data_IF_706310178529
#
_entry.id   IF_706310178529
#
_cell.length_a   1.000
_cell.length_b   1.000
_cell.length_c   1.000
_cell.angle_alpha   90.00
_cell.angle_beta   90.00
_cell.angle_gamma   90.00
#
_symmetry.space_group_name_H-M   'P 1'
#
loop_
_entity.id
_entity.type
_entity.pdbx_description
1 polymer ?
#
# COMPACT_ATOMS: atom_id res chain seq x y z
N UNK A 1 -14.46 21.02 15.98
CA UNK A 1 -14.58 20.13 14.70
C UNK A 1 -14.49 18.85 15.32
N UNK A 2 -15.04 17.65 14.43
CA UNK A 2 -14.94 16.20 14.58
C UNK A 2 -14.13 16.28 13.75
N UNK A 3 -13.31 15.07 13.61
CA UNK A 3 -12.12 14.40 12.67
C UNK A 3 -12.91 12.63 12.59
N UNK A 4 -12.57 12.98 10.93
CA UNK A 4 -12.90 11.50 10.82
C UNK A 4 -11.66 10.32 10.69
N UNK A 5 -11.31 9.53 11.46
CA UNK A 5 -10.24 8.26 10.67
C UNK A 5 -10.45 7.32 9.86
N UNK A 6 -10.17 7.40 9.26
CA UNK A 6 -10.61 6.11 7.79
C UNK A 6 -9.41 5.01 8.16
N UNK A 7 -9.96 4.05 8.61
CA UNK A 7 -9.14 2.71 9.04
C UNK A 7 -9.31 2.16 8.06
N UNK A 8 -7.93 2.11 6.81
CA UNK A 8 -8.35 0.55 5.87
C UNK A 8 -7.29 -0.34 6.09
N UNK A 9 -5.91 -0.09 6.39
CA UNK A 9 -4.97 -0.91 7.14
C UNK A 9 -5.91 -1.66 8.08
N UNK A 10 -5.30 -3.10 8.45
CA UNK A 10 -5.55 -4.38 9.56
C UNK A 10 -4.43 -4.09 10.28
N UNK A 11 -5.25 -3.93 11.47
CA UNK A 11 -4.29 -4.25 13.26
C UNK A 11 -4.97 -2.77 13.95
N UNK A 12 -4.62 -2.14 14.69
CA UNK A 12 -4.81 -1.14 15.69
C UNK A 12 -4.09 -0.02 14.64
N UNK A 13 -5.12 1.44 15.46
CA UNK A 13 -4.76 2.45 15.26
C UNK A 13 -3.81 2.83 16.06
N UNK A 14 -2.73 4.16 15.95
CA UNK A 14 -1.88 4.73 16.85
C UNK A 14 -2.26 4.80 18.41
N UNK A 15 -1.80 4.62 19.24
CA UNK A 15 -2.52 5.39 20.62
C UNK A 15 -2.26 6.87 20.26
N UNK A 16 -1.91 7.69 20.05
CA UNK A 16 -2.58 9.37 19.31
C UNK A 16 -3.85 9.18 19.09
N UNK A 17 -4.11 8.70 17.76
CA UNK A 17 -5.12 8.36 17.66
C UNK A 17 -6.47 7.58 18.22
N UNK A 18 -6.12 6.95 18.84
CA UNK A 18 -7.35 6.09 19.94
C UNK A 18 -7.46 7.00 21.27
N UNK A 19 -6.31 7.87 21.91
CA UNK A 19 -6.50 8.57 22.81
C UNK A 19 -7.60 9.46 22.24
N UNK A 20 -7.20 10.24 21.02
CA UNK A 20 -8.22 11.37 20.21
C UNK A 20 -9.71 10.73 20.26
N UNK A 21 -10.07 9.37 19.83
CA UNK A 21 -11.34 8.78 19.50
C UNK A 21 -11.48 8.54 21.45
N UNK A 22 -11.07 8.31 22.50
CA UNK A 22 -11.29 7.97 23.69
C UNK A 22 -12.07 9.39 24.21
N UNK A 23 -11.58 10.67 23.71
CA UNK A 23 -12.05 12.13 24.45
C UNK A 23 -13.21 12.24 23.02
N UNK A 24 -13.85 11.60 21.86
CA UNK A 24 -14.72 12.12 21.24
C UNK A 24 -14.29 12.78 20.08
N UNK A 25 -12.80 13.27 20.05
CA UNK A 25 -12.53 14.23 18.98
C UNK A 25 -12.49 13.54 17.46
N UNK A 26 -11.91 12.24 17.77
CA UNK A 26 -11.90 11.25 16.34
C UNK A 26 -12.69 10.53 16.70
N UNK A 27 -13.63 9.98 15.50
CA UNK A 27 -14.22 8.90 15.24
C UNK A 27 -13.85 7.81 13.86
N UNK A 28 -13.32 6.93 14.88
CA UNK A 28 -12.09 6.09 13.79
C UNK A 28 -14.02 5.07 13.23
N UNK A 29 -13.41 5.06 11.66
CA UNK A 29 -14.56 4.41 11.17
C UNK A 29 -13.38 3.11 10.01
N UNK A 30 -14.01 1.61 9.95
CA UNK A 30 -13.30 0.81 9.03
C UNK A 30 -13.60 1.16 7.44
N UNK A 31 -12.86 1.22 6.67
CA UNK A 31 -13.23 1.70 5.14
C UNK A 31 -14.30 0.94 4.78
N UNK A 32 -14.68 -0.54 4.98
CA UNK A 32 -15.99 -1.18 4.42
C UNK A 32 -17.21 -0.22 4.78
N UNK A 33 -17.31 0.94 6.14
CA UNK A 33 -18.55 1.39 6.47
C UNK A 33 -18.50 2.54 6.42
N UNK A 34 -17.21 3.15 5.67
CA UNK A 34 -17.36 4.42 4.96
C UNK A 34 -18.19 5.07 4.12
N UNK A 35 -19.02 5.98 4.29
CA UNK A 35 -20.29 6.16 3.40
C UNK A 35 -19.92 8.09 3.35
N UNK A 36 -21.07 8.30 2.63
CA UNK A 36 -21.33 9.99 2.07
C UNK A 36 -21.88 10.64 3.26
N UNK A 37 -22.86 9.65 4.48
CA UNK A 37 -23.64 9.99 5.55
C UNK A 37 -22.41 10.38 6.87
N UNK A 38 -21.77 9.51 6.87
CA UNK A 38 -20.67 9.57 7.99
C UNK A 38 -19.82 10.64 8.05
N UNK A 39 -19.19 10.56 6.81
CA UNK A 39 -18.59 12.02 5.92
C UNK A 39 -19.50 13.51 6.01
N UNK A 40 -20.53 13.38 6.02
CA UNK A 40 -21.02 14.38 6.28
C UNK A 40 -21.54 15.11 7.97
N UNK A 41 -20.77 14.32 8.40
CA UNK A 41 -20.93 14.76 10.16
C UNK A 41 -19.70 15.43 10.28
N UNK A 42 -18.71 14.51 9.73
CA UNK A 42 -17.07 15.66 9.97
C UNK A 42 -16.83 16.71 9.00
N UNK A 43 -16.01 17.58 9.76
CA UNK A 43 -15.34 18.50 8.88
C UNK A 43 -13.75 17.90 8.55
N UNK A 44 -13.15 17.24 9.47
CA UNK A 44 -11.88 16.61 9.49
C UNK A 44 -11.90 15.21 8.26
N UNK A 45 -10.96 14.58 7.77
CA UNK A 45 -10.70 13.62 7.28
C UNK A 45 -9.26 13.23 7.04
N UNK A 46 -8.57 12.44 8.12
CA UNK A 46 -7.57 11.55 7.63
C UNK A 46 -7.34 10.35 7.15
N UNK A 47 -6.65 10.05 5.85
CA UNK A 47 -7.08 8.77 4.87
C UNK A 47 -5.11 8.59 5.68
N UNK A 48 -4.80 6.78 5.51
CA UNK A 48 -3.47 6.30 5.07
C UNK A 48 -3.22 6.06 3.83
N UNK A 49 -1.84 5.44 3.84
CA UNK A 49 -1.82 4.92 2.37
C UNK A 49 -2.16 3.74 1.68
N UNK A 50 -3.31 3.17 2.62
CA UNK A 50 -4.03 2.11 2.67
C UNK A 50 -5.47 2.11 2.18
N UNK A 51 -5.69 3.35 1.96
CA UNK A 51 -7.15 3.80 1.46
C UNK A 51 -7.71 3.18 0.29
N UNK A 52 -8.56 3.08 0.10
CA UNK A 52 -9.56 2.18 -0.85
C UNK A 52 -9.70 3.45 -1.47
N UNK A 53 -9.39 3.70 -2.78
CA UNK A 53 -9.32 4.97 -3.95
C UNK A 53 -10.46 4.64 -4.96
N UNK A 54 -10.87 3.43 -5.07
CA UNK A 54 -11.96 3.15 -5.76
C UNK A 54 -13.46 3.44 -5.08
N UNK A 55 -13.74 3.52 -3.70
CA UNK A 55 -14.41 3.91 -3.03
C UNK A 55 -14.19 5.24 -3.18
N UNK A 56 -12.92 5.86 -2.88
CA UNK A 56 -13.43 7.62 -2.84
C UNK A 56 -13.66 8.11 -3.43
N UNK A 57 -13.35 7.45 -5.31
CA UNK A 57 -13.78 7.53 -6.55
C UNK A 57 -15.09 7.90 -6.72
N UNK A 58 -16.16 6.86 -6.11
CA UNK A 58 -17.06 6.46 -6.00
C UNK A 58 -17.73 7.73 -4.73
N UNK A 59 -17.14 7.95 -3.70
CA UNK A 59 -17.55 9.07 -3.33
C UNK A 59 -17.27 10.55 -3.67
N UNK A 60 -16.55 10.55 -4.80
CA UNK A 60 -16.35 11.60 -5.12
C UNK A 60 -17.33 12.97 -5.27
N UNK A 61 -18.71 13.00 -5.42
CA UNK A 61 -19.79 14.24 -4.89
C UNK A 61 -19.85 14.48 -3.84
N UNK A 62 -19.46 13.31 -2.75
CA UNK A 62 -19.65 13.68 -1.45
C UNK A 62 -18.53 14.17 -1.11
N UNK A 63 -17.47 13.71 -1.13
CA UNK A 63 -16.43 14.47 -1.39
C UNK A 63 -15.88 16.20 -1.61
N UNK A 64 -16.63 16.04 -2.33
CA UNK A 64 -16.69 17.72 -3.24
C UNK A 64 -17.29 18.40 -2.24
N UNK A 65 -18.30 18.08 -1.62
CA UNK A 65 -19.23 18.79 -1.12
C UNK A 65 -18.75 18.69 0.35
N UNK A 66 -17.97 18.12 1.13
CA UNK A 66 -17.08 18.11 2.20
C UNK A 66 -16.04 18.95 1.95
N UNK A 67 -15.18 18.95 0.95
CA UNK A 67 -14.33 20.22 0.55
C UNK A 67 -14.75 21.38 0.63
N UNK A 68 -15.96 21.85 -0.36
CA UNK A 68 -16.49 22.83 -0.75
C UNK A 68 -16.87 23.46 0.97
N UNK A 69 -17.87 22.73 1.78
CA UNK A 69 -18.45 22.84 3.01
C UNK A 69 -17.30 23.73 4.11
N UNK A 70 -15.65 24.19 3.78
CA UNK A 70 -14.75 23.70 4.86
C UNK A 70 -13.54 22.68 5.65
N UNK A 71 -13.84 21.73 4.95
CA UNK A 71 -13.62 20.51 5.09
C UNK A 71 -11.80 20.43 5.21
N UNK A 72 -11.32 19.82 5.42
CA UNK A 72 -9.88 19.30 6.08
C UNK A 72 -9.47 18.04 5.47
N UNK A 73 -8.83 18.11 4.79
CA UNK A 73 -8.29 16.42 4.41
C UNK A 73 -6.93 16.44 4.69
N UNK A 74 -6.41 15.58 5.09
CA UNK A 74 -4.74 14.76 5.33
C UNK A 74 -5.05 13.12 4.73
N UNK A 75 -4.24 13.45 3.24
CA UNK A 75 -4.01 11.92 2.49
C UNK A 75 -2.68 11.62 2.88
N UNK A 76 -1.97 10.58 2.76
CA UNK A 76 -1.16 9.98 2.97
C UNK A 76 -1.15 9.00 1.54
N UNK A 77 0.14 8.50 0.71
CA UNK A 77 0.36 7.65 0.17
C UNK A 77 0.30 8.47 -1.87
N UNK A 78 0.09 7.69 -2.84
CA UNK A 78 -0.26 7.96 -4.10
C UNK A 78 -1.65 7.80 -4.50
N UNK A 79 -1.67 9.47 -4.83
CA UNK A 79 -3.26 9.40 -6.01
C UNK A 79 -2.96 8.51 -6.98
N UNK A 80 -4.04 7.52 -7.05
CA UNK A 80 -3.95 6.35 -8.49
C UNK A 80 -5.41 6.43 -9.53
N UNK A 81 -6.14 7.35 -8.20
CA UNK A 81 -7.49 7.72 -8.42
C UNK A 81 -7.87 9.62 -8.43
N UNK A 82 -8.16 10.06 -9.16
CA UNK A 82 -8.03 11.46 -9.00
C UNK A 82 -9.45 12.11 -8.25
N UNK A 83 -10.17 11.57 -7.16
CA UNK A 83 -11.27 11.51 -6.19
C UNK A 83 -11.42 12.82 -6.09
N UNK A 84 -10.90 14.05 -6.84
CA UNK A 84 -11.43 15.62 -6.53
C UNK A 84 -11.18 15.80 -7.65
N UNK A 85 -11.93 17.11 -8.16
CA UNK A 85 -11.56 17.97 -9.29
C UNK A 85 -10.40 18.46 -9.39
N UNK A 86 -9.75 18.24 -9.94
CA UNK A 86 -7.79 19.17 -9.77
C UNK A 86 -7.41 18.04 -9.31
N UNK A 87 -7.38 17.15 -8.82
CA UNK A 87 -6.10 16.06 -8.26
C UNK A 87 -5.41 15.82 -9.30
N UNK A 88 -4.05 15.40 -9.30
CA UNK A 88 -3.36 14.55 -10.41
C UNK A 88 -3.06 13.41 -10.31
N UNK A 89 -2.94 12.51 -11.01
CA UNK A 89 -2.47 10.70 -10.85
C UNK A 89 -0.49 11.26 -10.47
N UNK A 90 -0.39 10.80 -9.01
CA UNK A 90 0.98 10.00 -8.57
C UNK A 90 1.77 9.89 -10.13
N UNK A 91 3.13 10.27 -9.78
CA UNK A 91 3.95 9.81 -10.46
C UNK A 91 5.27 9.95 -9.74
N UNK A 92 6.32 8.53 -9.51
CA UNK A 92 7.55 8.39 -9.21
C UNK A 92 8.74 8.79 -10.15
N UNK A 93 9.72 9.52 -9.30
CA UNK A 93 10.80 10.08 -9.94
C UNK A 93 11.74 8.80 -10.88
N UNK A 94 11.97 9.21 -12.33
CA UNK A 94 12.32 8.47 -13.30
C UNK A 94 13.83 7.87 -12.66
N UNK A 95 13.90 6.39 -12.76
CA UNK A 95 15.14 5.67 -12.15
C UNK A 95 16.29 6.65 -11.09
N UNK A 96 15.60 6.56 -9.70
CA UNK A 96 15.86 7.75 -8.66
C UNK A 96 17.29 6.98 -7.95
N UNK A 97 18.23 7.93 -7.69
CA UNK A 97 19.14 7.66 -6.84
C UNK A 97 19.39 8.05 -5.71
N UNK A 98 20.13 7.83 -4.80
CA UNK A 98 19.86 8.19 -3.14
C UNK A 98 20.20 9.46 -3.25
N UNK A 99 20.67 10.66 -3.79
CA UNK A 99 20.51 11.90 -3.90
C UNK A 99 18.88 12.57 -4.33
N UNK A 100 18.46 11.56 -4.79
CA UNK A 100 17.26 12.22 -5.02
C UNK A 100 15.77 11.96 -4.33
N UNK A 101 15.97 11.23 -3.06
CA UNK A 101 15.78 11.25 -1.90
C UNK A 101 15.82 12.10 -0.95
N UNK A 102 16.66 12.74 -1.06
CA UNK A 102 17.07 14.37 -0.20
C UNK A 102 16.12 14.76 0.09
N UNK A 103 15.71 15.14 1.56
CA UNK A 103 14.63 15.76 1.89
C UNK A 103 14.64 16.83 2.21
N UNK A 104 14.14 17.98 1.94
CA UNK A 104 13.85 19.69 1.65
C UNK A 104 13.08 20.04 1.79
N UNK A 105 12.93 21.45 2.44
CA UNK A 105 11.74 22.60 2.96
C UNK A 105 11.55 23.34 1.68
N UNK A 106 10.20 23.69 0.95
CA UNK A 106 10.52 24.59 0.48
C UNK A 106 9.79 25.85 0.91
N UNK A 107 8.50 25.75 1.89
CA UNK A 107 7.67 26.59 2.57
C UNK A 107 7.19 26.29 3.86
N UNK A 108 7.02 26.52 5.10
CA UNK A 108 6.78 26.54 5.87
C UNK A 108 5.14 25.36 6.15
N UNK A 109 5.07 24.71 7.26
CA UNK A 109 3.94 24.47 7.34
C UNK A 109 4.06 23.92 9.10
N UNK A 110 3.39 24.05 9.57
CA UNK A 110 3.27 24.12 11.09
C UNK A 110 3.39 22.22 11.49
N UNK A 111 2.81 21.40 11.09
CA UNK A 111 2.84 20.10 11.20
C UNK A 111 4.43 19.75 11.12
N UNK A 112 5.44 20.50 10.44
CA UNK A 112 6.90 19.87 10.36
C UNK A 112 7.76 21.26 11.22
N UNK A 113 7.42 22.18 11.92
CA UNK A 113 7.35 23.06 12.79
C UNK A 113 8.73 22.42 13.85
N UNK A 114 9.85 23.26 13.69
CA UNK A 114 11.31 22.64 14.78
C UNK A 114 11.54 21.36 14.33
N UNK A 115 11.38 20.72 13.68
CA UNK A 115 11.67 19.53 12.88
C UNK A 115 12.29 19.31 12.30
N UNK A 116 13.78 19.13 12.29
CA UNK A 116 15.01 18.68 11.41
C UNK A 116 14.65 17.34 10.51
N UNK A 117 14.15 17.77 9.17
CA UNK A 117 13.92 17.23 8.13
C UNK A 117 14.19 16.12 7.68
N UNK A 118 16.36 16.09 7.92
CA UNK A 118 16.92 14.78 7.96
C UNK A 118 16.54 13.49 8.89
N UNK A 119 15.88 13.77 10.09
CA UNK A 119 15.54 12.77 11.06
C UNK A 119 14.36 12.61 10.36
N UNK A 120 13.47 12.91 9.12
CA UNK A 120 12.69 12.18 8.51
C UNK A 120 13.14 11.53 7.61
N UNK A 121 13.90 12.10 6.61
CA UNK A 121 14.48 11.16 5.67
C UNK A 121 15.09 10.20 4.92
N UNK A 122 15.72 9.77 6.60
CA UNK A 122 16.36 8.37 6.64
C UNK A 122 15.84 7.55 7.96
N UNK A 123 15.86 6.45 8.28
CA UNK A 123 16.04 5.59 9.07
C UNK A 123 17.12 4.34 9.16
N UNK A 124 18.12 4.78 10.07
CA UNK A 124 18.91 3.57 9.99
C UNK A 124 20.11 3.71 8.67
N UNK A 125 20.07 4.95 8.04
CA UNK A 125 20.41 5.91 6.91
C UNK A 125 20.20 5.19 5.50
N UNK A 126 18.91 4.35 5.36
CA UNK A 126 18.00 3.85 4.65
C UNK A 126 16.94 5.26 4.19
N UNK A 127 17.01 5.50 2.74
CA UNK A 127 16.22 7.01 2.50
C UNK A 127 14.87 6.16 1.28
N UNK A 128 14.24 6.78 1.20
CA UNK A 128 12.84 6.94 0.16
C UNK A 128 11.43 6.54 1.05
N UNK A 129 11.90 5.97 2.11
CA UNK A 129 10.40 5.98 2.95
C UNK A 129 9.40 6.57 2.73
N UNK A 130 10.08 8.06 3.08
CA UNK A 130 9.07 9.35 3.09
C UNK A 130 8.89 9.29 1.51
N UNK A 131 9.20 9.06 1.12
CA UNK A 131 8.47 9.25 -0.71
C UNK A 131 9.33 9.23 -1.94
N UNK A 132 8.99 8.42 -2.89
CA UNK A 132 9.90 8.21 -3.74
C UNK A 132 9.29 8.97 -5.61
N UNK A 133 8.30 10.27 -5.02
CA UNK A 133 7.61 10.77 -6.20
C UNK A 133 6.76 11.74 -5.49
N UNK A 134 6.06 12.28 -6.28
CA UNK A 134 5.21 13.29 -6.16
C UNK A 134 3.52 12.95 -6.83
N UNK A 135 2.79 13.30 -5.90
CA UNK A 135 1.54 13.40 -6.79
C UNK A 135 1.38 15.05 -6.87
N UNK A 136 1.34 15.14 -8.46
CA UNK A 136 1.39 16.70 -8.85
C UNK A 136 0.60 18.03 -8.52
N UNK A 137 1.48 18.86 -8.34
CA UNK A 137 0.22 19.93 -7.61
C UNK A 137 -0.71 20.31 -8.68
N UNK A 138 -1.76 20.73 -7.76
CA UNK A 138 -2.76 20.90 -8.19
C UNK A 138 -3.12 22.56 -8.67
N UNK A 139 -3.47 23.50 -9.54
CA UNK A 139 -3.57 24.62 -9.24
C UNK A 139 -3.26 25.44 -8.16
N UNK A 140 -2.98 26.77 -7.79
CA UNK A 140 -2.72 27.29 -6.56
C UNK A 140 -2.08 26.32 -5.27
N UNK A 141 -2.29 25.10 -4.89
CA UNK A 141 -1.58 24.09 -4.60
C UNK A 141 0.04 25.20 -4.24
N UNK A 142 0.15 24.95 -2.81
CA UNK A 142 1.88 25.41 -2.13
C UNK A 142 2.53 24.00 -1.71
N UNK A 143 3.70 23.89 -2.44
CA UNK A 143 4.65 23.32 -2.15
C UNK A 143 5.22 22.95 -0.31
N UNK A 144 5.34 22.43 0.22
CA UNK A 144 6.03 22.31 1.30
C UNK A 144 6.93 21.50 1.70
N UNK A 145 7.26 20.19 1.18
CA UNK A 145 8.63 20.00 0.90
C UNK A 145 8.90 18.95 -0.03
N UNK A 146 10.07 19.08 -0.74
CA UNK A 146 10.69 18.38 -1.94
C UNK A 146 11.91 17.26 -1.58
N UNK A 147 11.54 16.67 -2.72
CA UNK A 147 12.56 15.69 -3.39
C UNK A 147 13.73 15.94 -3.87
N UNK A 148 15.17 15.68 -3.67
CA UNK A 148 16.14 15.44 -4.21
C UNK A 148 16.50 17.60 -4.71
N UNK A 149 17.42 17.73 -5.55
CA UNK A 149 18.03 19.06 -6.33
C UNK A 149 17.13 19.83 -6.74
N UNK A 150 15.87 18.67 -7.30
CA UNK A 150 14.76 19.25 -8.11
C UNK A 150 13.73 19.54 -7.50
N UNK A 151 13.50 19.52 -6.26
CA UNK A 151 12.51 19.54 -5.36
C UNK A 151 11.05 18.95 -5.77
N UNK A 152 11.16 17.80 -5.90
CA UNK A 152 10.36 16.72 -6.35
C UNK A 152 9.22 17.22 -5.53
N UNK A 153 7.76 17.73 -5.52
CA UNK A 153 7.02 18.11 -4.42
C UNK A 153 6.44 16.67 -3.64
N UNK A 154 7.01 16.50 -2.89
CA UNK A 154 6.66 15.12 -1.92
C UNK A 154 5.27 15.54 -1.35
N UNK A 155 5.47 16.53 -0.84
CA UNK A 155 4.55 17.27 0.55
C UNK A 155 3.62 18.42 0.00
N UNK A 156 2.31 18.42 -0.10
CA UNK A 156 1.41 20.05 -0.44
C UNK A 156 0.48 20.24 0.57
N UNK A 157 0.11 21.42 -0.01
CA UNK A 157 -1.11 22.30 0.83
C UNK A 157 -1.58 22.88 -0.40
N UNK A 158 -3.44 22.19 -0.59
CA UNK A 158 -3.94 23.08 -1.40
C UNK A 158 -5.23 23.70 -0.79
N UNK A 159 -5.32 25.09 -1.37
CA UNK A 159 -6.54 25.65 -0.43
C UNK A 159 -7.26 25.78 -2.01
N UNK A 160 -8.54 25.05 -1.73
CA UNK A 160 -9.65 25.34 -2.95
C UNK A 160 -10.14 26.12 -2.98
N UNK A 161 -10.15 26.74 -4.35
CA UNK A 161 -10.83 28.16 -4.88
C UNK A 161 -12.65 28.16 -3.72
N UNK A 162 -13.11 26.78 -3.52
CA UNK A 162 -14.76 26.51 -2.98
C UNK A 162 -14.86 26.46 -1.94
N UNK A 163 -13.40 26.84 -0.53
CA UNK A 163 -13.20 26.24 0.03
C UNK A 163 -12.61 24.62 0.33
N UNK A 164 -12.57 24.78 1.95
CA UNK A 164 -11.24 23.32 2.44
C UNK A 164 -10.11 23.40 2.18
N UNK A 165 -9.15 22.39 2.68
CA UNK A 165 -7.91 22.52 2.39
C UNK A 165 -7.52 21.04 2.41
N UNK A 166 -6.84 20.59 1.30
CA UNK A 166 -6.05 19.60 1.15
C UNK A 166 -4.57 19.31 1.14
N UNK A 167 -4.23 18.34 2.61
CA UNK A 167 -2.99 18.05 2.25
C UNK A 167 -2.44 16.60 2.00
N UNK A 168 -1.38 16.42 0.79
CA UNK A 168 -1.04 15.25 0.43
C UNK A 168 0.20 15.58 1.15
N UNK A 169 0.95 14.56 1.17
CA UNK A 169 1.91 13.53 1.76
C UNK A 169 1.97 12.12 0.83
N UNK A 170 2.64 12.29 -0.63
CA UNK A 170 2.96 11.54 -1.75
C UNK A 170 4.18 9.79 -1.13
N UNK A 171 3.56 9.50 -0.12
CA UNK A 171 4.88 8.61 0.33
C UNK A 171 4.08 7.48 1.50
N UNK A 172 4.67 7.03 2.76
CA UNK A 172 4.08 6.06 3.48
C UNK A 172 3.40 6.89 4.46
N UNK A 173 2.48 6.52 5.40
CA UNK A 173 1.97 7.26 6.46
C UNK A 173 2.99 8.09 7.08
N UNK A 174 2.52 9.74 7.19
CA UNK A 174 3.68 10.64 7.54
C UNK A 174 3.88 10.16 9.27
N UNK A 175 2.46 10.03 10.04
CA UNK A 175 2.54 9.71 11.11
C UNK A 175 3.45 8.59 11.60
N UNK A 176 4.03 7.54 10.77
CA UNK A 176 5.15 6.84 10.97
C UNK A 176 6.05 6.87 11.04
N UNK A 177 6.81 8.00 10.63
CA UNK A 177 8.20 8.61 10.25
C UNK A 177 8.45 8.88 11.42
N UNK A 178 10.21 8.79 11.09
CA UNK A 178 10.99 9.34 12.34
C UNK A 178 10.84 8.44 13.10
N UNK A 179 10.73 7.25 13.58
CA UNK A 179 10.62 6.31 14.43
C UNK A 179 11.66 6.38 15.07
N UNK A 180 13.20 6.30 14.80
CA UNK A 180 14.29 6.42 15.74
C UNK A 180 14.54 7.96 16.28
N UNK A 181 13.76 8.68 15.98
CA UNK A 181 13.80 10.02 16.72
C UNK A 181 12.46 10.14 17.66
N UNK A 182 11.41 9.55 17.63
CA UNK A 182 10.36 9.19 18.31
C UNK A 182 9.05 10.78 17.91
N UNK A 183 9.24 10.93 16.12
CA UNK A 183 8.55 11.98 16.24
C UNK A 183 7.07 11.23 15.21
N UNK A 184 7.15 10.22 15.24
CA UNK A 184 5.82 9.53 15.31
C UNK A 184 4.40 10.35 15.64
N UNK A 185 4.59 9.96 17.48
CA UNK A 185 3.43 10.38 18.25
C UNK A 185 3.39 12.14 17.94
N UNK A 186 4.16 12.72 17.81
CA UNK A 186 4.41 14.25 17.55
C UNK A 186 3.59 14.92 16.10
N UNK A 187 3.95 13.99 15.19
CA UNK A 187 3.04 14.55 13.76
C UNK A 187 2.04 14.01 13.71
N UNK A 188 1.77 12.55 14.57
CA UNK A 188 0.09 12.45 14.98
C UNK A 188 -0.59 13.71 15.12
N UNK A 189 -0.01 13.90 16.42
CA UNK A 189 -0.75 15.11 16.91
C UNK A 189 -1.18 16.47 16.00
N UNK A 190 0.18 16.51 15.43
CA UNK A 190 -0.05 17.84 14.62
C UNK A 190 -1.02 17.63 13.43
N UNK A 191 -0.87 16.28 13.04
CA UNK A 191 -1.77 16.10 11.77
C UNK A 191 -3.42 16.01 12.09
N UNK A 192 -3.62 15.82 13.36
CA UNK A 192 -4.60 15.75 13.96
C UNK A 192 -5.32 17.21 14.62
N UNK A 193 -4.47 18.15 14.73
CA UNK A 193 -4.67 19.37 15.09
C UNK A 193 -4.82 20.40 14.02
N UNK A 194 -4.15 19.79 12.52
CA UNK A 194 -4.18 20.71 11.99
C UNK A 194 -5.79 20.60 11.26
N UNK A 195 -6.10 18.65 11.05
CA UNK A 195 -7.60 18.85 10.56
C UNK A 195 -8.54 19.15 11.25
N UNK A 196 -8.20 18.82 12.76
CA UNK A 196 -9.70 19.63 13.55
C UNK A 196 -9.71 20.67 13.56
N UNK A 197 -8.85 21.66 12.55
CA UNK A 197 -9.19 23.20 12.63
C UNK A 197 -7.63 24.21 13.23
N UNK A 198 -6.67 23.47 13.33
CA UNK A 198 -5.56 24.30 13.62
C UNK A 198 -4.86 25.25 12.68
N UNK A 199 -3.63 26.04 12.91
CA UNK A 199 -3.27 26.65 12.01
C UNK A 199 -2.97 26.21 10.66
N UNK A 200 -2.93 27.05 9.75
CA UNK A 200 -1.74 26.42 8.04
C UNK A 200 -1.00 27.68 7.77
N UNK A 201 -0.48 27.72 6.94
CA UNK A 201 0.02 28.85 5.77
C UNK A 201 -0.62 30.49 6.24
N UNK A 202 0.32 30.97 6.19
CA UNK A 202 -0.47 32.92 6.31
C UNK A 202 -0.64 33.08 4.70
N UNK A 203 -1.34 32.47 3.59
CA UNK A 203 -1.56 32.78 2.54
C UNK A 203 -1.16 34.50 1.94
N UNK A 204 -1.63 35.54 3.04
CA UNK A 204 -2.11 36.86 2.64
C UNK A 204 -0.85 37.23 3.28
N UNK A 205 0.39 36.94 3.14
CA UNK A 205 1.77 38.12 3.67
C UNK A 205 2.89 37.22 3.14
N UNK A 206 2.51 36.04 2.32
CA UNK A 206 4.11 34.70 2.09
C UNK A 206 4.10 34.69 0.79
N UNK A 207 5.07 35.29 0.31
CA UNK A 207 5.62 34.80 -1.09
C UNK A 207 6.32 33.60 -0.87
N UNK A 208 5.41 32.43 -1.66
CA UNK A 208 5.84 30.77 -1.40
C UNK A 208 6.34 30.38 -2.72
N UNK A 209 7.81 29.48 -2.08
CA UNK A 209 8.57 29.28 -3.30
C UNK A 209 7.90 27.84 -4.14
N UNK A 210 8.54 28.19 -5.21
CA UNK A 210 7.48 26.95 -6.48
C UNK A 210 8.40 25.95 -6.44
N UNK A 211 8.07 25.19 -6.79
CA UNK A 211 8.83 23.49 -7.27
C UNK A 211 9.56 24.10 -8.54
N UNK A 212 10.30 23.23 -8.92
CA UNK A 212 11.04 23.48 -10.78
C UNK A 212 10.42 23.07 -11.39
N UNK A 213 10.12 23.54 -12.40
CA UNK A 213 9.19 22.78 -13.69
C UNK A 213 9.40 21.71 -13.95
N UNK A 214 11.02 21.88 -14.17
CA UNK A 214 11.40 20.22 -15.11
C UNK A 214 11.81 19.40 -13.99
N UNK A 215 10.81 18.74 -13.89
CA UNK A 215 10.94 17.61 -12.74
C UNK A 215 11.09 16.06 -13.77
N UNK A 216 12.22 15.22 -12.95
CA UNK A 216 12.58 14.16 -13.52
C UNK A 216 11.62 13.04 -13.11
N UNK A 217 10.02 12.86 -13.76
CA UNK A 217 9.11 12.02 -13.21
C UNK A 217 8.77 11.15 -14.63
N UNK A 218 8.67 10.11 -14.21
CA UNK A 218 8.13 9.12 -14.66
C UNK A 218 6.75 9.79 -15.68
N UNK A 219 6.26 8.92 -16.72
CA UNK A 219 5.18 9.26 -17.32
C UNK A 219 3.77 8.35 -16.13
N UNK A 220 2.67 9.13 -16.02
CA UNK A 220 1.53 8.57 -15.66
C UNK A 220 0.99 7.33 -16.46
N UNK A 221 0.72 6.11 -15.57
CA UNK A 221 -0.21 5.07 -16.46
C UNK A 221 -1.63 4.99 -16.20
N UNK A 222 -1.82 4.21 -17.49
CA UNK A 222 -3.05 3.32 -17.17
C UNK A 222 -3.52 2.75 -16.40
N UNK A 223 -4.66 2.91 -15.44
CA UNK A 223 -5.09 2.30 -14.53
C UNK A 223 -7.19 2.00 -15.02
N UNK A 224 -7.05 0.59 -15.41
CA UNK A 224 -8.27 0.36 -15.98
C UNK A 224 -9.57 0.20 -15.20
N UNK A 225 -9.58 -0.07 -13.86
CA UNK A 225 -10.35 -1.07 -12.93
C UNK A 225 -10.76 -1.80 -12.79
N UNK A 226 -11.59 -2.06 -12.17
CA UNK A 226 -12.22 -3.65 -12.21
C UNK A 226 -12.28 -4.56 -13.17
N UNK A 227 -11.79 -5.38 -13.74
CA UNK A 227 -12.11 -6.30 -15.05
C UNK A 227 -12.60 -7.97 -14.57
N UNK A 228 -13.42 -8.19 -15.34
CA UNK A 228 -14.16 -9.30 -15.09
C UNK A 228 -14.01 -9.78 -16.84
N UNK A 229 -12.86 -11.13 -17.08
CA UNK A 229 -13.14 -11.86 -18.42
C UNK A 229 -14.42 -12.15 -18.38
N UNK A 230 -15.00 -12.99 -19.69
CA UNK A 230 -15.64 -14.21 -19.78
C UNK A 230 -14.76 -15.20 -19.42
N UNK A 231 -16.35 -16.32 -18.64
CA UNK A 231 -15.73 -17.71 -18.32
C UNK A 231 -15.31 -18.39 -19.00
N UNK A 232 -14.32 -19.06 -19.02
CA UNK A 232 -13.97 -20.09 -19.89
C UNK A 232 -13.48 -21.07 -19.81
N UNK A 233 -13.70 -22.56 -19.87
CA UNK A 233 -13.17 -23.78 -19.09
C UNK A 233 -11.40 -23.70 -18.71
N UNK A 234 -10.65 -22.51 -19.20
CA UNK A 234 -9.35 -22.62 -18.89
C UNK A 234 -9.63 -21.74 -17.63
N UNK A 235 -8.73 -22.06 -16.43
CA UNK A 235 -8.35 -21.37 -15.24
C UNK A 235 -8.04 -20.23 -15.04
N UNK A 236 -8.67 -19.14 -14.40
CA UNK A 236 -8.62 -17.70 -14.74
C UNK A 236 -7.68 -17.53 -13.13
N UNK A 237 -6.53 -16.19 -13.18
CA UNK A 237 -6.49 -15.26 -11.92
C UNK A 237 -7.09 -14.67 -11.55
N UNK A 238 -7.99 -14.70 -10.74
CA UNK A 238 -8.72 -14.03 -9.73
C UNK A 238 -8.29 -12.80 -8.68
N UNK A 239 -7.52 -11.98 -8.72
CA UNK A 239 -7.20 -11.22 -7.47
C UNK A 239 -8.53 -10.25 -7.02
N UNK A 240 -8.58 -10.35 -5.70
CA UNK A 240 -9.05 -8.99 -4.85
C UNK A 240 -8.25 -8.24 -4.70
N UNK A 241 -8.49 -6.77 -5.13
CA UNK A 241 -7.96 -5.25 -5.42
C UNK A 241 -8.54 -4.70 -4.07
N UNK A 242 -8.05 -4.09 -3.06
CA UNK A 242 -8.36 -3.43 -2.19
C UNK A 242 -8.44 -1.73 -2.12
N UNK A 243 -8.13 -1.07 -3.83
CA UNK A 243 -8.30 0.11 -3.94
C UNK A 243 -6.78 0.97 -3.38
N UNK A 244 -6.38 0.44 -3.14
CA UNK A 244 -5.29 0.71 -2.24
C UNK A 244 -3.96 1.20 -3.52
N UNK A 245 -3.59 2.05 -3.61
CA UNK A 245 -2.42 2.10 -4.89
C UNK A 245 -1.37 0.80 -5.41
N UNK A 246 -0.93 0.23 -4.27
CA UNK A 246 0.06 -0.23 -4.92
C UNK A 246 -0.86 -1.54 -5.09
N UNK A 247 -2.15 -2.30 -5.40
CA UNK A 247 -2.65 -2.95 -5.94
C UNK A 247 -3.00 -2.37 -6.99
N UNK A 248 -3.73 -1.11 -7.02
CA UNK A 248 -4.16 -0.37 -8.68
C UNK A 248 -2.70 -1.18 -9.60
N UNK A 249 -1.51 -0.02 -8.88
CA UNK A 249 -0.65 -0.08 -9.76
C UNK A 249 0.11 -1.73 -9.94
N UNK A 250 -0.25 -2.50 -9.46
CA UNK A 250 0.25 -4.33 -9.52
C UNK A 250 -0.18 -4.71 -10.49
N UNK A 251 -1.80 -4.37 -10.21
CA UNK A 251 -2.85 -4.85 -11.13
C UNK A 251 -3.07 -4.71 -12.43
N UNK A 252 -2.97 -3.30 -12.41
CA UNK A 252 -3.79 -2.10 -13.48
C UNK A 252 -2.75 -1.80 -14.62
N UNK A 253 -1.17 -1.81 -13.86
CA UNK A 253 -0.17 -1.43 -14.56
C UNK A 253 -0.12 -2.07 -16.27
N UNK A 254 0.69 -1.37 -16.92
CA UNK A 254 0.71 -2.27 -18.05
C UNK A 254 1.72 -2.83 -18.37
N UNK A 255 2.28 -3.24 -16.88
CA UNK A 255 3.55 -4.81 -16.72
C UNK A 255 2.87 -5.48 -16.85
N UNK A 256 1.43 -5.88 -15.72
CA UNK A 256 0.96 -6.90 -15.39
C UNK A 256 -0.58 -7.07 -15.40
N UNK A 257 -1.04 -5.97 -16.17
CA UNK A 257 -2.31 -5.98 -16.29
C UNK A 257 -2.98 -7.06 -17.20
N UNK A 258 -2.54 -7.87 -18.03
CA UNK A 258 -2.71 -8.53 -19.35
C UNK A 258 -2.60 -9.87 -18.54
N UNK A 259 -1.43 -10.42 -17.50
CA UNK A 259 -1.97 -11.54 -16.35
C UNK A 259 -3.11 -11.74 -15.93
N UNK A 260 -3.66 -10.91 -15.41
CA UNK A 260 -5.00 -10.92 -14.37
C UNK A 260 -6.36 -11.14 -14.93
N UNK A 261 -7.40 -12.34 -15.24
CA UNK A 261 -8.58 -12.37 -15.80
C UNK A 261 -9.37 -11.69 -14.87
N UNK A 262 -9.17 -11.44 -13.50
CA UNK A 262 -10.05 -10.69 -12.88
C UNK A 262 -9.51 -10.42 -12.03
N UNK A 263 -10.06 -8.49 -11.78
CA UNK A 263 -9.56 -7.83 -10.98
C UNK A 263 -10.91 -7.65 -10.46
N UNK A 264 -10.99 -7.95 -8.63
CA UNK A 264 -12.47 -7.80 -8.11
C UNK A 264 -12.09 -6.96 -6.98
N UNK A 265 -13.17 -7.25 -5.77
CA UNK A 265 -12.98 -6.42 -4.32
C UNK A 265 -12.99 -8.16 -3.90
N UNK A 266 -12.62 -8.27 -2.28
CA UNK A 266 -12.71 -9.02 -1.53
C UNK A 266 -14.18 -10.06 -1.30
N UNK A 267 -14.82 -8.41 -1.54
CA UNK A 267 -16.66 -8.30 -0.79
C UNK A 267 -17.38 -9.71 -1.99
N UNK A 268 -16.90 -9.29 -3.46
CA UNK A 268 -17.00 -9.86 -4.68
C UNK A 268 -16.80 -11.35 -4.89
N UNK A 269 -16.02 -12.11 -3.90
CA UNK A 269 -15.30 -13.03 -4.18
C UNK A 269 -16.98 -14.21 -4.37
N UNK A 270 -17.56 -14.64 -3.60
CA UNK A 270 -18.65 -15.10 -3.21
C UNK A 270 -19.22 -15.23 -4.33
N UNK A 271 -19.39 -14.89 -5.73
CA UNK A 271 -20.13 -14.27 -6.85
C UNK A 271 -19.11 -14.88 -8.02
N UNK A 272 -18.29 -14.31 -8.15
CA UNK A 272 -16.92 -14.54 -9.00
C UNK A 272 -16.52 -15.80 -9.02
N UNK A 273 -15.89 -15.87 -7.97
CA UNK A 273 -15.39 -17.38 -7.85
C UNK A 273 -15.90 -18.50 -8.46
N UNK A 274 -15.36 -19.93 -9.60
CA UNK A 274 -15.31 -20.62 -9.91
C UNK A 274 -14.74 -21.73 -9.73
N UNK A 275 -14.91 -23.11 -9.89
CA UNK A 275 -13.89 -24.32 -9.14
C UNK A 275 -12.73 -24.40 -9.39
N UNK A 276 -12.51 -24.06 -11.16
CA UNK A 276 -11.08 -23.84 -11.76
C UNK A 276 -9.80 -22.66 -11.45
N UNK A 277 -10.77 -21.52 -10.90
CA UNK A 277 -9.86 -20.65 -10.61
C UNK A 277 -8.93 -20.75 -9.69
N UNK A 278 -8.31 -19.60 -10.20
CA UNK A 278 -6.72 -19.12 -8.53
C UNK A 278 -7.44 -18.19 -8.36
N UNK A 279 -7.33 -17.94 -6.76
CA UNK A 279 -7.53 -16.95 -6.39
C UNK A 279 -6.26 -16.47 -5.58
N UNK A 280 -5.74 -15.51 -6.47
CA UNK A 280 -4.52 -14.75 -5.55
C UNK A 280 -4.97 -13.73 -4.96
N UNK A 281 -4.44 -13.74 -3.68
CA UNK A 281 -4.69 -12.52 -2.93
C UNK A 281 -3.58 -11.73 -2.50
N UNK A 282 -3.38 -10.13 -2.75
CA UNK A 282 -1.84 -9.84 -2.96
C UNK A 282 -1.62 -9.25 -1.14
N UNK A 283 -0.39 -9.16 -1.38
CA UNK A 283 0.27 -9.26 -0.10
C UNK A 283 -0.53 -7.94 0.03
N UNK A 284 -0.80 -7.15 1.57
CA UNK A 284 -1.23 -6.40 2.18
C UNK A 284 -2.98 -5.98 2.18
N UNK A 285 -2.84 -7.11 1.39
CA UNK A 285 -4.55 -6.97 1.38
C UNK A 285 -5.48 -6.67 2.92
N UNK A 286 -6.15 -5.72 3.45
CA UNK A 286 -6.78 -6.03 4.24
C UNK A 286 -7.17 -7.51 4.90
N UNK A 287 -6.91 -8.16 6.34
CA UNK A 287 -7.09 -9.28 6.54
C UNK A 287 -8.71 -9.01 7.12
N UNK A 288 -9.02 -7.84 8.14
CA UNK A 288 -10.56 -7.97 8.08
C UNK A 288 -11.73 -8.28 6.83
N UNK A 289 -10.92 -7.54 5.55
CA UNK A 289 -11.81 -7.71 4.45
C UNK A 289 -11.78 -9.52 3.80
N UNK A 290 -10.61 -9.94 4.35
CA UNK A 290 -10.34 -11.61 3.30
C UNK A 290 -10.96 -12.57 4.81
N UNK A 291 -10.88 -12.13 6.36
CA UNK A 291 -12.02 -12.99 6.73
C UNK A 291 -13.00 -13.24 6.52
N UNK A 292 -13.83 -12.15 6.50
CA UNK A 292 -15.44 -12.14 5.80
C UNK A 292 -15.50 -13.38 4.90
N UNK A 293 -14.70 -12.92 4.12
CA UNK A 293 -14.85 -14.08 2.65
C UNK A 293 -14.02 -15.71 3.17
N UNK A 294 -13.83 -15.98 4.45
CA UNK A 294 -13.53 -17.46 4.63
C UNK A 294 -14.33 -18.26 4.03
N UNK A 295 -15.79 -18.65 4.28
CA UNK A 295 -15.78 -19.40 4.04
C UNK A 295 -16.19 -19.89 2.82
N UNK A 296 -16.39 -18.54 1.28
CA UNK A 296 -16.37 -18.34 0.09
C UNK A 296 -14.95 -19.21 -0.17
N UNK A 297 -13.32 -18.98 0.73
CA UNK A 297 -12.38 -19.77 0.33
C UNK A 297 -11.91 -21.06 0.72
N UNK A 298 -12.63 -21.67 1.78
CA UNK A 298 -12.86 -23.04 2.31
C UNK A 298 -13.46 -23.65 0.99
N UNK A 299 -14.49 -23.43 0.86
CA UNK A 299 -15.60 -23.64 -0.36
C UNK A 299 -14.90 -23.88 -1.61
N UNK A 300 -13.94 -23.22 -2.09
CA UNK A 300 -13.52 -23.30 -3.36
C UNK A 300 -11.78 -23.84 -3.23
N UNK A 301 -10.95 -23.95 -1.98
CA UNK A 301 -10.29 -25.35 -1.43
C UNK A 301 -10.68 -26.63 -1.55
N UNK A 302 -12.28 -26.67 -0.55
CA UNK A 302 -12.47 -28.41 -0.93
C UNK A 302 -13.15 -28.42 -2.17
N UNK A 303 -13.24 -27.79 -2.52
CA UNK A 303 -13.45 -27.87 -4.39
C UNK A 303 -12.52 -28.29 -5.61
N UNK A 304 -11.72 -28.00 -5.07
CA UNK A 304 -9.96 -28.31 -5.53
C UNK A 304 -9.28 -27.17 -6.23
N UNK A 305 -10.19 -25.87 -6.04
CA UNK A 305 -9.53 -24.51 -6.42
C UNK A 305 -7.64 -23.99 -5.87
N UNK A 306 -7.27 -23.47 -6.28
CA UNK A 306 -6.00 -23.04 -6.20
C UNK A 306 -6.14 -21.80 -5.31
N UNK A 307 -5.37 -21.33 -4.39
CA UNK A 307 -5.46 -20.00 -3.50
C UNK A 307 -3.89 -19.75 -3.12
N UNK A 308 -3.82 -18.31 -3.69
CA UNK A 308 -2.25 -17.82 -3.39
C UNK A 308 -2.76 -16.83 -2.58
N UNK A 309 -1.67 -16.92 -1.29
CA UNK A 309 -1.78 -15.73 -0.47
C UNK A 309 -0.09 -15.05 -0.47
N UNK A 310 -0.10 -13.95 -0.53
CA UNK A 310 1.40 -13.33 0.15
C UNK A 310 1.75 -12.74 1.15
N UNK A 311 2.72 -12.34 1.31
CA UNK A 311 2.66 -11.72 2.76
C UNK A 311 2.23 -10.36 3.41
N UNK A 312 2.32 -10.49 4.58
CA UNK A 312 1.12 -9.36 4.96
C UNK A 312 -0.23 -9.13 4.84
N UNK A 313 -0.82 -10.09 4.28
CA UNK A 313 -2.15 -10.39 4.29
C UNK A 313 -2.61 -10.80 4.99
N UNK A 314 -1.88 -11.95 6.34
CA UNK A 314 -2.38 -12.49 7.41
C UNK A 314 -3.14 -13.74 7.31
N UNK A 315 -2.83 -14.50 6.24
CA UNK A 315 -3.51 -15.84 5.69
C UNK A 315 -3.75 -16.71 6.84
N UNK A 316 -3.38 -16.66 8.20
CA UNK A 316 -3.10 -17.34 9.59
C UNK A 316 -4.77 -16.93 9.90
N UNK A 317 -5.40 -15.67 9.56
CA UNK A 317 -6.73 -15.44 9.88
C UNK A 317 -7.96 -15.69 9.68
N UNK A 318 -7.21 -16.24 8.00
CA UNK A 318 -8.46 -16.28 6.88
C UNK A 318 -8.04 -17.71 6.36
N UNK A 319 -7.47 -18.27 5.92
CA UNK A 319 -7.40 -19.68 5.19
C UNK A 319 -6.68 -20.52 6.85
N UNK A 320 -7.55 -21.97 6.76
CA UNK A 320 -7.32 -23.27 7.19
C UNK A 320 -6.11 -23.42 7.50
N UNK A 321 -5.29 -24.72 8.41
CA UNK A 321 -4.07 -25.09 8.45
C UNK A 321 -2.98 -24.15 8.17
N UNK A 322 -2.90 -23.16 8.39
CA UNK A 322 -2.24 -21.79 8.03
C UNK A 322 -1.49 -21.97 9.64
N UNK A 323 0.05 -22.09 9.91
CA UNK A 323 0.88 -21.26 11.44
C UNK A 323 1.34 -20.53 10.75
N UNK A 324 1.17 -19.13 11.43
CA UNK A 324 2.42 -17.75 10.87
C UNK A 324 2.89 -17.82 12.10
N UNK A 325 4.43 -17.39 12.02
CA UNK A 325 4.96 -16.55 13.16
C UNK A 325 6.06 -15.03 12.69
N UNK A 326 4.92 -14.33 13.40
CA UNK A 326 6.02 -12.75 12.68
C UNK A 326 7.06 -12.37 13.44
N UNK A 327 7.73 -12.04 12.91
CA UNK A 327 8.97 -11.77 12.82
C UNK A 327 9.45 -10.17 12.81
N UNK A 328 9.83 -9.33 13.18
CA UNK A 328 10.28 -7.65 13.30
C UNK A 328 11.14 -7.73 11.92
N UNK A 329 10.41 -7.29 10.70
CA UNK A 329 11.14 -6.69 9.38
C UNK A 329 12.34 -5.97 9.86
N UNK A 330 13.46 -6.80 8.96
CA UNK A 330 15.13 -6.00 9.13
C UNK A 330 14.79 -5.26 7.76
N UNK A 331 14.80 -3.76 7.89
CA UNK A 331 14.68 -2.85 6.45
C UNK A 331 16.01 -2.49 6.00
N UNK A 332 17.31 -3.39 6.94
CA UNK A 332 18.36 -2.34 6.66
C UNK A 332 19.83 -3.64 6.71
N UNK A 333 19.42 -5.24 6.08
CA UNK A 333 20.50 -5.88 6.56
C UNK A 333 21.60 -5.51 5.61
N UNK A 334 20.96 -5.00 4.18
CA UNK A 334 22.31 -4.97 3.19
C UNK A 334 23.21 -3.85 3.37
N UNK A 335 23.01 -3.18 4.79
CA UNK A 335 24.43 -1.91 5.23
C UNK A 335 25.47 -2.51 5.87
N UNK A 336 25.56 -3.96 6.02
CA UNK A 336 26.26 -4.19 6.49
C UNK A 336 27.24 -5.35 5.31
N UNK A 337 28.69 -5.07 4.44
CA UNK A 337 28.88 -5.58 3.05
C UNK A 337 28.88 -6.92 3.38
N UNK A 338 29.07 -7.62 4.41
CA UNK A 338 28.85 -8.86 5.13
C UNK A 338 27.81 -9.93 5.15
N UNK A 339 26.82 -8.72 5.37
CA UNK A 339 25.31 -9.83 5.50
C UNK A 339 24.39 -10.21 4.69
N UNK A 340 24.12 -11.04 4.99
CA UNK A 340 23.18 -12.03 4.23
C UNK A 340 22.17 -12.51 4.92
N UNK A 341 20.65 -12.51 4.40
CA UNK A 341 19.50 -12.38 5.21
C UNK A 341 19.47 -13.55 4.98
N UNK A 342 20.26 -14.55 4.60
CA UNK A 342 20.03 -16.11 4.26
C UNK A 342 19.03 -16.54 3.83
N UNK A 343 17.98 -15.65 3.19
CA UNK A 343 17.00 -16.40 2.22
C UNK A 343 17.62 -17.00 1.36
N UNK A 344 16.82 -18.38 0.78
CA UNK A 344 17.70 -19.31 -0.19
C UNK A 344 16.08 -19.81 -0.73
N UNK A 345 16.48 -20.03 -2.04
CA UNK A 345 15.57 -20.59 -2.52
C UNK A 345 15.80 -22.10 -2.22
N UNK A 346 14.72 -23.12 -2.04
CA UNK A 346 14.99 -24.51 -2.03
C UNK A 346 14.65 -25.94 -2.66
N UNK A 347 14.01 -25.46 -3.27
CA UNK A 347 13.57 -26.16 -4.39
C UNK A 347 13.55 -25.13 -5.70
N UNK A 348 14.41 -25.21 -6.45
CA UNK A 348 14.97 -24.77 -7.68
C UNK A 348 13.89 -25.53 -8.75
N UNK A 349 13.79 -26.95 -8.58
CA UNK A 349 13.14 -27.65 -9.54
C UNK A 349 11.88 -27.71 -9.94
N UNK A 350 11.00 -27.26 -8.77
CA UNK A 350 9.27 -26.88 -9.05
C UNK A 350 9.51 -25.60 -9.90
N UNK A 351 8.28 -25.83 -10.79
CA UNK A 351 7.57 -24.91 -11.68
C UNK A 351 7.67 -23.81 -11.68
N UNK A 352 7.19 -23.23 -10.27
CA UNK A 352 6.77 -21.83 -10.22
C UNK A 352 8.59 -21.31 -9.65
N UNK A 353 9.60 -21.87 -9.27
CA UNK A 353 10.86 -20.96 -8.83
C UNK A 353 11.52 -21.30 -10.80
N UNK A 354 11.41 -21.83 -11.35
CA UNK A 354 11.75 -21.86 -12.89
C UNK A 354 12.63 -20.54 -13.19
N UNK A 355 14.26 -20.50 -13.21
CA UNK A 355 14.57 -19.47 -13.71
C UNK A 355 15.07 -18.58 -12.38
N UNK A 356 14.04 -18.56 -11.15
CA UNK A 356 14.43 -17.81 -10.31
C UNK A 356 15.82 -18.40 -9.70
N UNK A 357 16.28 -17.07 -8.89
CA UNK A 357 17.53 -17.60 -7.96
C UNK A 357 17.22 -16.69 -7.26
N UNK A 358 18.23 -16.97 -5.99
CA UNK A 358 18.13 -16.40 -4.70
C UNK A 358 17.88 -14.69 -4.47
N UNK A 359 18.64 -13.67 -5.68
CA UNK A 359 18.30 -12.78 -5.36
C UNK A 359 16.50 -12.13 -6.24
N UNK A 360 15.91 -12.83 -6.52
CA UNK A 360 14.71 -12.55 -6.80
C UNK A 360 14.05 -13.22 -5.76
N UNK A 361 14.16 -13.90 -4.60
CA UNK A 361 13.15 -13.53 -3.67
C UNK A 361 13.85 -13.36 -2.21
N UNK A 362 14.85 -12.53 -2.07
CA UNK A 362 15.85 -12.31 -1.34
C UNK A 362 15.35 -10.20 -1.13
N UNK A 363 14.57 -9.64 -0.39
CA UNK A 363 14.82 -8.58 0.08
C UNK A 363 14.53 -8.28 1.53
N UNK A 364 12.84 -8.31 2.33
CA UNK A 364 12.87 -8.63 3.69
C UNK A 364 11.44 -9.47 3.62
N UNK A 365 11.41 -9.48 4.88
CA UNK A 365 10.33 -10.95 5.06
C UNK A 365 9.82 -10.28 6.36
N UNK A 366 8.41 -10.52 6.40
CA UNK A 366 7.68 -10.69 7.88
C UNK A 366 7.27 -11.77 8.57
N UNK A 367 7.91 -12.62 8.43
CA UNK A 367 7.80 -14.23 9.29
C UNK A 367 8.26 -15.40 8.63
N UNK A 368 7.61 -16.18 8.87
CA UNK A 368 7.94 -18.02 8.56
C UNK A 368 6.70 -18.73 8.82
N UNK A 369 6.90 -19.83 8.30
CA UNK A 369 5.48 -20.73 8.39
C UNK A 369 5.79 -22.05 9.01
N UNK A 370 5.11 -22.61 9.41
CA UNK A 370 4.91 -24.21 9.89
C UNK A 370 3.99 -25.04 8.98
N UNK A 371 4.91 -25.41 7.74
CA UNK A 371 4.01 -26.09 6.90
C UNK A 371 3.69 -27.77 7.29
N UNK A 372 2.87 -28.03 6.71
CA UNK A 372 1.56 -29.58 7.29
C UNK A 372 3.19 -30.47 6.51
N UNK A 373 3.19 -31.44 7.53
CA UNK A 373 3.87 -32.77 6.73
C UNK A 373 3.06 -33.20 5.38
N UNK A 374 3.93 -33.10 4.14
CA UNK A 374 4.00 -33.37 2.63
C UNK A 374 3.69 -32.12 2.06
N UNK A 375 3.71 -30.87 2.19
CA UNK A 375 3.59 -29.39 1.92
C UNK A 375 5.28 -29.45 1.25
N UNK A 376 5.56 -28.74 0.15
CA UNK A 376 7.36 -28.45 -0.61
C UNK A 376 7.29 -27.16 -0.26
N UNK A 377 8.55 -27.33 0.09
CA UNK A 377 9.07 -25.58 0.75
C UNK A 377 9.75 -25.53 -0.54
N UNK A 378 9.58 -24.08 -1.31
CA UNK A 378 10.44 -23.75 -2.12
C UNK A 378 11.59 -22.71 -1.81
N UNK A 379 10.91 -21.55 -0.63
CA UNK A 379 12.50 -20.55 -0.21
C UNK A 379 12.39 -21.16 1.64
N UNK A 380 13.43 -20.83 1.74
CA UNK A 380 13.62 -20.64 3.24
C UNK A 380 14.30 -18.73 4.02
N UNK A 381 13.94 -19.07 5.11
CA UNK A 381 14.88 -17.57 5.44
C UNK A 381 16.14 -17.80 6.50
N UNK A 382 17.24 -16.75 7.07
CA UNK A 382 18.45 -17.73 7.10
C UNK A 382 18.47 -18.31 8.28
N UNK A 383 17.37 -18.58 9.15
CA UNK A 383 17.25 -19.57 10.19
C UNK A 383 17.04 -21.02 9.43
N UNK A 384 16.56 -21.34 8.51
CA UNK A 384 16.34 -22.23 7.75
C UNK A 384 14.78 -22.32 8.38
N UNK A 385 14.47 -21.55 8.46
CA UNK A 385 12.30 -21.57 8.36
C UNK A 385 11.79 -21.57 7.12
N UNK A 386 10.57 -21.92 6.49
CA UNK A 386 9.65 -22.06 5.33
C UNK A 386 8.85 -20.25 5.44
N UNK A 387 9.65 -19.94 4.42
CA UNK A 387 8.81 -18.45 4.21
C UNK A 387 7.97 -18.50 2.63
N UNK A 388 8.24 -19.33 1.93
CA UNK A 388 7.32 -19.83 0.50
C UNK A 388 6.66 -21.57 0.30
N UNK A 389 5.69 -21.77 -0.14
CA UNK A 389 5.63 -23.39 0.39
C UNK A 389 4.30 -23.46 -0.67
N UNK A 390 4.40 -24.76 -1.08
CA UNK A 390 3.04 -25.96 -1.65
C UNK A 390 2.40 -26.31 -0.81
N UNK A 391 1.12 -26.63 -0.49
CA UNK A 391 0.34 -27.00 0.10
C UNK A 391 -0.60 -27.93 -1.03
N UNK A 392 -0.28 -29.19 -0.85
CA UNK A 392 -1.26 -29.96 -1.60
C UNK A 392 -1.79 -30.99 -1.02
N UNK A 393 -1.62 -31.19 0.05
CA UNK A 393 -2.15 -31.95 1.32
C UNK A 393 -3.01 -31.62 2.72
N UNK A 394 -3.43 -30.59 2.79
CA UNK A 394 -4.49 -30.22 3.93
C UNK A 394 -6.08 -30.05 3.49
N UNK A 395 -5.65 -29.97 1.89
CA UNK A 395 -7.35 -29.67 1.21
C UNK A 395 -7.28 -30.48 -0.24
N UNK A 396 -8.41 -30.48 -0.83
CA UNK A 396 -8.55 -30.85 -1.90
C UNK A 396 -8.15 -30.00 -2.87
N UNK A 397 -7.61 -28.73 -2.39
CA UNK A 397 -6.90 -27.72 -3.50
C UNK A 397 -5.55 -27.80 -3.04
N UNK A 398 -5.39 -26.00 -3.97
CA UNK A 398 -3.96 -25.92 -3.57
C UNK A 398 -3.61 -24.56 -2.56
N UNK A 399 -2.73 -24.45 -1.81
CA UNK A 399 -2.39 -23.31 -1.12
C UNK A 399 -0.64 -23.24 -1.59
N UNK A 400 -0.72 -21.72 -2.23
CA UNK A 400 0.68 -21.24 -2.23
C UNK A 400 0.85 -20.17 -1.71
N UNK A 401 1.72 -20.32 -0.60
CA UNK A 401 1.57 -19.57 0.64
C UNK A 401 3.21 -18.32 0.99
N UNK A 402 2.66 -17.44 0.90
CA UNK A 402 4.41 -16.71 1.58
C UNK A 402 4.63 -15.52 2.14
N UNK A 403 5.30 -15.30 3.22
CA UNK A 403 5.48 -14.24 3.63
C UNK A 403 6.30 -12.87 3.29
N UNK A 404 6.69 -12.81 2.06
CA UNK A 404 7.04 -11.99 0.53
C UNK A 404 6.04 -11.14 0.25
N UNK A 405 6.47 -9.87 -0.06
CA UNK A 405 5.37 -8.84 -0.45
C UNK A 405 5.66 -7.88 -1.69
N UNK A 406 5.70 -8.88 -2.77
CA UNK A 406 6.12 -8.05 -3.71
C UNK A 406 5.25 -6.81 -4.48
N UNK A 407 4.14 -7.18 -4.62
CA UNK A 407 3.26 -6.33 -4.71
C UNK A 407 3.15 -4.91 -3.81
N UNK A 408 3.37 -4.66 -2.95
CA UNK A 408 4.03 -3.85 -2.33
C UNK A 408 4.82 -2.87 -2.86
N UNK A 409 6.00 -3.49 -2.70
CA UNK A 409 7.35 -2.80 -3.06
C UNK A 409 7.27 -2.58 -4.56
N UNK A 410 6.66 -3.06 -5.57
CA UNK A 410 6.99 -3.13 -6.58
C UNK A 410 5.76 -1.84 -7.20
N UNK A 411 4.47 -1.80 -6.36
CA UNK A 411 3.18 -0.81 -6.81
C UNK A 411 3.82 0.48 -5.92
N UNK A 412 5.02 0.35 -5.01
CA UNK A 412 5.43 1.53 -4.08
C UNK A 412 6.40 1.87 -4.78
N UNK A 413 6.95 1.61 -6.04
CA UNK A 413 8.82 1.51 -6.52
C UNK A 413 9.37 1.86 -5.43
N UNK A 414 9.46 0.68 -4.69
CA UNK A 414 10.47 0.98 -3.03
C UNK A 414 11.84 -0.31 -3.64
N UNK A 415 11.32 -1.55 -4.08
CA UNK A 415 12.72 -2.25 -3.94
C UNK A 415 12.32 -3.20 -5.55
N UNK A 416 13.19 -3.00 -6.18
CA UNK A 416 13.53 -3.45 -7.59
C UNK A 416 13.34 -4.83 -7.65
N UNK A 417 14.21 -5.51 -6.27
CA UNK A 417 13.75 -7.23 -6.50
C UNK A 417 12.26 -7.77 -6.46
N UNK A 418 11.44 -6.98 -6.26
CA UNK A 418 10.18 -7.43 -6.07
C UNK A 418 9.09 -7.40 -7.30
N UNK A 419 10.06 -6.22 -8.30
CA UNK A 419 9.35 -6.20 -9.84
C UNK A 419 10.47 -7.72 -10.63
N UNK A 420 11.35 -8.14 -10.17
CA UNK A 420 12.43 -9.29 -10.75
C UNK A 420 12.01 -10.58 -9.99
N UNK A 421 11.16 -10.41 -8.73
CA UNK A 421 9.87 -11.95 -8.15
C UNK A 421 9.09 -12.02 -9.44
N UNK A 422 8.50 -11.02 -9.79
CA UNK A 422 7.13 -10.75 -9.95
C UNK A 422 6.88 -11.21 -11.82
N UNK A 423 8.35 -10.75 -12.48
CA UNK A 423 8.20 -10.93 -13.87
C UNK A 423 8.71 -12.46 -13.91
N UNK A 424 9.78 -13.13 -12.82
CA UNK A 424 9.36 -14.74 -12.55
C UNK A 424 7.97 -15.44 -12.50
N UNK A 425 7.77 -15.32 -11.68
CA UNK A 425 6.35 -16.03 -10.73
C UNK A 425 5.17 -15.83 -11.43
N UNK A 426 4.69 -14.83 -12.27
CA UNK A 426 3.69 -14.75 -12.67
C UNK A 426 3.63 -15.31 -14.18
N UNK A 427 4.77 -15.44 -14.92
CA UNK A 427 4.93 -16.61 -16.37
C UNK A 427 4.83 -17.84 -15.63
N UNK A 428 5.76 -17.59 -14.63
CA UNK A 428 5.81 -19.44 -14.28
C UNK A 428 4.49 -20.08 -13.41
N UNK A 429 3.55 -19.60 -12.81
CA UNK A 429 1.97 -19.80 -12.34
C UNK A 429 1.51 -19.86 -14.04
N UNK A 430 1.05 -18.85 -14.56
CA UNK A 430 0.52 -18.88 -15.68
C UNK A 430 1.25 -20.62 -16.37
N UNK A 431 2.23 -20.78 -16.87
CA UNK A 431 2.76 -22.22 -17.13
C UNK A 431 2.26 -23.33 -16.43
N UNK A 432 2.03 -23.11 -15.29
CA UNK A 432 1.85 -24.27 -14.16
C UNK A 432 0.43 -24.05 -14.29
N UNK A 433 -0.36 -23.45 -14.50
CA UNK A 433 -1.53 -23.81 -14.34
C UNK A 433 -2.40 -24.08 -15.80
N UNK A 434 -1.80 -24.24 -16.79
CA UNK A 434 -2.15 -24.50 -18.01
C UNK A 434 -1.12 -25.67 -18.48
N UNK A 435 -0.66 -26.25 -17.57
CA UNK A 435 0.31 -27.49 -17.67
C UNK A 435 -0.84 -28.43 -17.60
#
# INVERSE_FOLDING_TARGET
MSVLYLKSAFGDVSTVIQKAADTGLVTIVEQANFDAQILAQHQGLITGQQCDQDVLLQLKPALETFMNKGGRWFFNGHIVRPFLDGLHQYQPISAPKRADFDLNSLNFHPIFAEIDLKKLETNKNVAGFYGRGCNPLPENAVAINGLGAKFVPVDWVWHRAKGGRFFSHSGNDLASMGLEWGLAPLLSERILEWVAGGACLDESTTHFQQPQTDLPLAKAQSYQGARISKATNAPRIVVPSSGNYYHIHSLEGDAYSHAFDVITTPEELGTILTPTDVLWVPCRTPAQRMIAQKPVIARHLENGGTVIALGESRSDLWLDHITFHETPTNWWWWLDEKADLGVRVTDPKHPLMKDMTTQDVTWHLHGWFEPPAGAQILARDGDNRPILYVDDVSTNGRMIISSLDPMFHHGSHFMPATTRFLDRFIPNLKAMIHA
#
